data_IF_114218274416
#
_entry.id   IF_114218274416
#
_cell.length_a   1.000
_cell.length_b   1.000
_cell.length_c   1.000
_cell.angle_alpha   90.00
_cell.angle_beta   90.00
_cell.angle_gamma   90.00
#
_symmetry.space_group_name_H-M   'P 1'
#
loop_
_entity.id
_entity.type
_entity.pdbx_description
1 polymer ?
#
# COMPACT_ATOMS: atom_id res chain seq x y z
N UNK A 1 -16.98 0.95 -10.39
CA UNK A 1 -16.05 1.58 -9.03
C UNK A 1 -15.75 2.65 -9.87
N UNK A 2 -15.30 3.62 -9.61
CA UNK A 2 -14.04 4.72 -10.46
C UNK A 2 -12.61 4.09 -10.47
N UNK A 3 -11.97 4.71 -11.48
CA UNK A 3 -10.73 3.90 -11.27
C UNK A 3 -9.72 4.42 -10.16
N UNK A 4 -10.03 5.74 -9.41
CA UNK A 4 -9.66 6.37 -8.18
C UNK A 4 -10.22 5.62 -7.31
N UNK A 5 -11.50 5.61 -6.54
CA UNK A 5 -11.86 4.09 -6.10
C UNK A 5 -10.57 2.44 -6.09
N UNK A 6 -10.39 2.31 -7.67
CA UNK A 6 -9.69 1.06 -7.64
C UNK A 6 -8.77 1.28 -6.82
N UNK A 7 -7.95 2.14 -7.21
CA UNK A 7 -6.76 2.25 -6.82
C UNK A 7 -6.28 3.32 -4.81
N UNK A 8 -7.09 3.67 -4.87
CA UNK A 8 -7.86 3.74 -3.47
C UNK A 8 -7.64 2.66 -2.56
N UNK A 9 -8.26 1.60 -3.01
CA UNK A 9 -8.93 0.33 -2.24
C UNK A 9 -7.33 -0.62 -2.59
N UNK A 10 -6.83 -0.63 -3.69
CA UNK A 10 -5.46 -1.22 -3.84
C UNK A 10 -4.46 -0.65 -2.91
N UNK A 11 -3.87 0.68 -2.66
CA UNK A 11 -3.50 1.51 -1.95
C UNK A 11 -3.43 1.15 -0.30
N UNK A 12 -4.75 1.23 0.00
CA UNK A 12 -5.11 0.79 1.63
C UNK A 12 -4.91 -0.42 1.82
N UNK A 13 -5.25 -1.35 0.68
CA UNK A 13 -4.64 -2.93 1.26
C UNK A 13 -3.16 -3.41 1.66
N UNK A 14 -2.74 -2.99 1.17
CA UNK A 14 -0.93 -2.69 1.27
C UNK A 14 -0.61 -1.40 2.24
N UNK A 15 -1.31 -0.67 2.37
CA UNK A 15 -1.02 -0.13 3.81
C UNK A 15 -1.41 -0.91 5.00
N UNK A 16 -2.30 -1.83 5.05
CA UNK A 16 -3.23 -2.59 6.27
C UNK A 16 -2.00 -3.77 6.26
N UNK A 17 -1.03 -4.60 5.15
CA UNK A 17 -0.47 -5.39 5.25
C UNK A 17 0.83 -4.43 5.60
N UNK A 18 1.58 -3.16 5.42
CA UNK A 18 2.53 -2.80 5.80
C UNK A 18 2.63 -2.58 7.34
N UNK A 19 1.24 -2.35 7.83
CA UNK A 19 1.06 -1.63 9.47
C UNK A 19 1.39 -2.82 9.74
N UNK A 20 0.39 -4.16 9.61
CA UNK A 20 0.66 -5.99 10.23
C UNK A 20 1.86 -5.89 10.02
N UNK A 21 2.87 -6.13 9.31
CA UNK A 21 3.95 -6.86 9.26
C UNK A 21 4.85 -5.81 10.05
N UNK A 22 4.73 -4.36 9.67
CA UNK A 22 5.91 -3.89 10.76
C UNK A 22 5.67 -4.09 12.26
N UNK A 23 4.55 -4.20 12.37
CA UNK A 23 4.44 -4.57 14.33
C UNK A 23 4.87 -6.04 13.67
N UNK A 24 4.94 -7.21 13.48
CA UNK A 24 5.41 -8.43 13.58
C UNK A 24 6.54 -8.02 13.77
N UNK A 25 7.36 -7.54 12.57
CA UNK A 25 9.19 -7.41 12.46
C UNK A 25 9.30 -6.76 14.03
N UNK A 26 9.04 -5.57 14.46
CA UNK A 26 9.32 -4.81 15.76
C UNK A 26 8.81 -5.52 16.64
N UNK A 27 8.11 -6.71 17.30
CA UNK A 27 8.22 -7.76 17.78
C UNK A 27 8.60 -9.19 17.84
N UNK A 28 10.31 -8.81 16.88
CA UNK A 28 10.82 -10.28 16.76
C UNK A 28 10.58 -11.31 15.80
N UNK A 29 9.44 -10.99 14.79
CA UNK A 29 9.19 -11.40 13.47
C UNK A 29 10.41 -11.09 12.08
N UNK A 30 11.52 -11.52 12.01
CA UNK A 30 12.04 -11.47 10.96
C UNK A 30 12.06 -11.34 9.70
N UNK A 31 10.97 -12.22 9.42
CA UNK A 31 10.46 -12.66 7.85
C UNK A 31 9.97 -11.48 7.66
N UNK A 32 8.98 -10.69 8.87
CA UNK A 32 7.94 -9.70 8.31
C UNK A 32 8.32 -8.29 7.75
N UNK A 33 9.27 -8.30 8.27
CA UNK A 33 9.78 -7.10 7.60
C UNK A 33 10.44 -7.16 6.32
N UNK A 34 10.68 -7.86 5.27
CA UNK A 34 10.49 -8.18 4.29
C UNK A 34 9.36 -7.79 3.05
N UNK A 35 8.47 -8.52 4.01
CA UNK A 35 6.97 -8.18 3.53
C UNK A 35 6.48 -6.83 3.87
N UNK A 36 6.89 -6.12 5.07
CA UNK A 36 6.76 -4.43 5.19
C UNK A 36 7.23 -4.02 4.00
N UNK A 37 8.40 -4.53 3.68
CA UNK A 37 9.25 -3.48 2.66
C UNK A 37 8.45 -3.81 0.82
N UNK A 38 8.07 -5.06 0.87
CA UNK A 38 7.32 -5.49 -0.23
C UNK A 38 6.24 -4.23 -0.52
N UNK A 39 5.05 -4.28 0.50
CA UNK A 39 4.09 -3.35 0.67
C UNK A 39 4.21 -2.25 0.43
N UNK A 40 4.98 -1.44 1.21
CA UNK A 40 5.16 -0.04 1.04
C UNK A 40 5.88 0.44 0.01
N UNK A 41 6.34 -0.58 -0.83
CA UNK A 41 7.20 -0.61 -2.03
C UNK A 41 5.51 -0.88 -3.28
N UNK A 42 4.79 -1.36 -3.25
CA UNK A 42 3.99 -1.57 -3.40
C UNK A 42 3.13 -0.26 -3.60
N UNK A 43 3.02 0.20 -2.69
CA UNK A 43 2.30 1.47 -2.36
C UNK A 43 3.13 2.78 -3.27
N UNK A 44 4.07 2.81 -3.10
CA UNK A 44 5.51 3.79 -3.76
C UNK A 44 4.81 3.95 -5.61
N UNK A 45 4.74 2.51 -6.46
CA UNK A 45 3.73 2.64 -7.43
C UNK A 45 2.55 3.22 -7.80
N UNK A 46 1.55 2.86 -6.94
CA UNK A 46 0.16 3.53 -7.09
C UNK A 46 0.15 5.07 -6.36
N UNK A 47 0.97 5.28 -5.74
CA UNK A 47 0.58 6.56 -4.90
C UNK A 47 0.37 7.80 -6.39
N UNK A 48 1.36 7.52 -7.71
CA UNK A 48 1.33 8.71 -8.81
C UNK A 48 0.01 8.20 -9.88
N UNK A 49 -0.14 7.26 -9.80
CA UNK A 49 -1.85 6.48 -10.51
C UNK A 49 -2.70 7.30 -10.10
N UNK A 50 -2.55 6.94 -8.70
CA UNK A 50 -3.78 7.29 -7.84
C UNK A 50 -3.93 9.48 -7.97
N UNK A 51 -3.16 9.53 -7.76
CA UNK A 51 -3.13 11.54 -8.32
C UNK A 51 -3.38 11.64 -9.47
N UNK A 52 -2.90 11.20 -10.49
CA UNK A 52 -3.46 11.26 -11.66
C UNK A 52 -4.79 10.48 -12.25
N UNK A 53 -5.28 9.69 -11.64
CA UNK A 53 -6.75 9.57 -11.51
C UNK A 53 -7.81 9.94 -10.85
N UNK A 54 -7.43 10.64 -9.84
CA UNK A 54 -7.97 11.79 -8.89
C UNK A 54 -8.36 13.16 -9.41
N UNK A 55 -7.12 13.99 -10.24
CA UNK A 55 -7.62 15.04 -10.82
C UNK A 55 -7.96 15.21 -12.15
N UNK A 56 -7.89 14.19 -13.01
CA UNK A 56 -8.70 13.60 -13.66
C UNK A 56 -10.01 13.21 -13.65
N UNK A 57 -10.39 13.06 -12.94
CA UNK A 57 -12.31 12.45 -12.27
C UNK A 57 -12.28 11.19 -12.70
N UNK A 58 -11.44 9.98 -12.34
CA UNK A 58 -11.10 8.92 -13.51
C UNK A 58 -11.75 7.82 -12.14
#
# INVERSE_FOLDING_TARGET
>A
MSKTSNLYNQIKNHFDTFESEHEKNMNGNKAAGSRARKAIGEIKKLVTDYRKASVAGE
#
